data_IF_138247652215
#
_entry.id   IF_138247652215
#
_cell.length_a   1.000
_cell.length_b   1.000
_cell.length_c   1.000
_cell.angle_alpha   90.00
_cell.angle_beta   90.00
_cell.angle_gamma   90.00
#
_symmetry.space_group_name_H-M   'P 1'
#
loop_
_entity.id
_entity.type
_entity.pdbx_description
1 polymer ?
#
# COMPACT_ATOMS: atom_id res chain seq x y z
N UNK A 1 -2.26 22.35 -13.57
CA UNK A 1 -1.83 21.58 -14.58
C UNK A 1 -2.02 20.25 -14.12
N UNK A 2 -2.53 19.08 -14.94
CA UNK A 2 -2.26 18.08 -14.54
C UNK A 2 -0.67 17.49 -14.70
N UNK A 3 -0.04 16.53 -13.97
CA UNK A 3 1.25 16.08 -14.23
C UNK A 3 1.59 15.13 -15.05
N UNK A 4 3.01 15.34 -15.74
CA UNK A 4 3.13 14.07 -17.16
C UNK A 4 3.43 12.94 -16.29
N UNK A 5 3.45 11.95 -17.60
CA UNK A 5 3.95 10.30 -17.02
C UNK A 5 5.31 10.46 -16.65
N UNK A 6 6.12 11.11 -17.12
CA UNK A 6 7.55 11.50 -16.79
C UNK A 6 7.62 11.65 -15.23
N UNK A 7 7.04 13.07 -14.92
CA UNK A 7 6.93 13.44 -13.71
C UNK A 7 6.30 13.07 -12.60
N UNK A 8 5.20 12.21 -12.86
CA UNK A 8 4.37 11.40 -11.97
C UNK A 8 5.25 10.29 -11.69
N UNK A 9 6.05 9.12 -12.28
CA UNK A 9 6.75 8.41 -12.71
C UNK A 9 7.87 8.59 -11.62
N UNK A 10 8.56 9.62 -11.74
CA UNK A 10 9.98 10.28 -10.84
C UNK A 10 9.33 10.20 -9.34
N UNK A 11 7.98 10.90 -9.08
CA UNK A 11 7.92 11.44 -7.77
C UNK A 11 7.47 10.40 -7.28
N UNK A 12 6.33 9.05 -7.58
CA UNK A 12 6.35 7.57 -7.28
C UNK A 12 7.32 7.04 -6.49
N UNK A 13 8.56 6.98 -7.37
CA UNK A 13 9.68 6.40 -6.75
C UNK A 13 10.56 6.57 -6.04
N UNK A 14 10.62 8.54 -5.78
CA UNK A 14 11.10 9.08 -4.87
C UNK A 14 10.43 8.67 -3.19
N UNK A 15 9.08 9.17 -3.55
CA UNK A 15 8.10 9.01 -2.49
C UNK A 15 8.04 7.24 -1.85
N UNK A 16 8.26 6.74 -2.70
CA UNK A 16 8.31 4.62 -2.30
C UNK A 16 9.42 5.04 -1.61
N UNK A 17 10.90 5.34 -2.31
CA UNK A 17 11.80 5.02 -1.77
C UNK A 17 12.15 5.73 -0.34
N UNK A 18 11.63 7.10 -0.19
CA UNK A 18 11.63 7.60 1.28
C UNK A 18 10.79 7.25 2.65
N UNK A 19 9.56 6.22 2.07
CA UNK A 19 8.66 5.13 3.15
C UNK A 19 9.53 3.84 3.15
N UNK A 20 11.07 3.72 2.57
CA UNK A 20 11.53 2.43 2.61
C UNK A 20 10.79 1.13 1.96
N UNK A 21 9.89 1.53 1.12
CA UNK A 21 9.30 0.06 0.53
C UNK A 21 9.36 -0.77 -0.06
N UNK A 22 9.43 -1.77 0.10
CA UNK A 22 10.72 -3.09 -0.82
C UNK A 22 10.02 -3.09 -1.52
N UNK A 23 10.27 -2.94 -2.66
CA UNK A 23 10.36 -3.20 -4.54
C UNK A 23 10.67 -4.47 -4.77
N UNK A 24 9.42 -4.85 -5.52
CA UNK A 24 9.95 -6.25 -6.18
C UNK A 24 10.27 -6.07 -7.81
N UNK A 25 9.13 -5.03 -8.70
CA UNK A 25 9.18 -5.07 -9.54
C UNK A 25 9.27 -3.30 -10.09
N UNK A 26 9.71 -2.52 -11.01
CA UNK A 26 9.29 -1.81 -11.33
C UNK A 26 10.10 -1.71 -13.06
N UNK A 27 9.07 -1.55 -13.55
CA UNK A 27 8.87 -1.90 -15.11
C UNK A 27 7.92 -0.16 -15.75
N UNK A 28 9.13 0.68 -15.56
CA UNK A 28 8.43 1.90 -16.55
C UNK A 28 7.77 2.03 -17.84
N UNK A 29 8.41 1.09 -18.40
CA UNK A 29 7.41 0.93 -20.09
C UNK A 29 6.40 0.39 -19.87
N UNK A 30 5.77 -0.48 -19.18
CA UNK A 30 4.63 -0.91 -18.91
C UNK A 30 3.52 -0.27 -17.67
N UNK A 31 4.19 0.67 -17.09
CA UNK A 31 3.44 1.68 -15.93
C UNK A 31 3.52 0.79 -14.93
N UNK A 32 4.36 -0.49 -14.15
CA UNK A 32 4.08 -1.47 -13.05
C UNK A 32 5.58 -0.93 -12.41
N UNK A 33 4.79 -0.49 -10.74
CA UNK A 33 5.03 -0.91 -9.88
C UNK A 33 4.59 -2.11 -9.02
N UNK A 34 5.37 -2.72 -8.31
CA UNK A 34 4.90 -3.56 -7.29
C UNK A 34 5.70 -4.25 -6.17
N UNK A 35 5.37 -4.17 -4.68
CA UNK A 35 5.99 -4.36 -3.90
C UNK A 35 6.76 -5.56 -3.25
N UNK A 36 7.50 -5.72 -2.78
CA UNK A 36 7.50 -7.54 -1.78
C UNK A 36 6.34 -7.62 -0.88
N UNK A 37 6.27 -8.44 -0.48
CA UNK A 37 5.41 -8.64 1.02
C UNK A 37 6.70 -7.83 2.38
N UNK A 38 5.64 -7.19 3.02
CA UNK A 38 6.42 -6.86 4.19
C UNK A 38 5.23 -6.88 5.23
N UNK A 39 5.77 -6.66 6.41
CA UNK A 39 4.80 -7.08 7.50
C UNK A 39 4.23 -5.65 8.40
N UNK A 40 3.14 -5.53 8.59
CA UNK A 40 2.83 -4.23 9.30
C UNK A 40 2.05 -4.53 10.43
N UNK A 41 2.14 -3.47 11.38
CA UNK A 41 1.04 -3.84 12.54
C UNK A 41 -0.12 -3.61 11.81
N UNK A 42 -1.08 -4.81 12.35
CA UNK A 42 -2.90 -4.85 12.19
C UNK A 42 -3.36 -3.52 12.86
N UNK A 43 -4.05 -2.77 11.93
CA UNK A 43 -4.76 -1.24 12.17
C UNK A 43 -3.69 -0.22 11.63
N UNK A 44 -2.69 -0.42 10.99
CA UNK A 44 -1.26 0.46 10.69
C UNK A 44 -2.29 0.83 9.01
N UNK A 45 -2.10 -0.15 8.75
CA UNK A 45 -2.09 -0.54 6.97
C UNK A 45 -3.30 -1.20 6.56
N UNK A 46 -3.66 -1.83 7.18
CA UNK A 46 -4.45 -3.72 7.28
C UNK A 46 -5.24 -3.25 8.07
N UNK A 47 -6.91 -3.17 7.62
CA UNK A 47 -7.56 -3.89 8.99
C UNK A 47 -7.90 -5.60 8.46
N UNK A 48 -8.06 -6.18 9.80
CA UNK A 48 -8.25 -7.34 9.40
C UNK A 48 -9.62 -7.54 10.28
N UNK A 49 -9.88 -7.11 10.83
CA UNK A 49 -11.44 -6.94 11.63
C UNK A 49 -11.84 -7.96 12.67
N UNK A 50 -12.67 -8.24 13.06
CA UNK A 50 -13.18 -8.62 14.60
C UNK A 50 -13.37 -10.05 14.57
N UNK A 51 -13.52 -11.08 15.38
CA UNK A 51 -14.07 -12.16 15.86
C UNK A 51 -15.10 -12.17 16.93
N UNK A 52 -16.01 -12.16 16.64
CA UNK A 52 -17.54 -12.09 17.49
C UNK A 52 -16.92 -10.23 17.66
N UNK A 53 -16.93 -10.38 18.97
CA UNK A 53 -17.35 -8.44 19.30
C UNK A 53 -15.10 -8.24 19.99
N UNK A 54 -14.40 -9.13 19.38
CA UNK A 54 -13.00 -8.99 20.01
C UNK A 54 -11.97 -8.69 18.51
N UNK A 55 -11.78 -7.52 18.46
CA UNK A 55 -10.56 -7.54 17.15
C UNK A 55 -9.42 -7.74 17.38
N UNK A 56 -8.96 -7.93 15.98
CA UNK A 56 -7.70 -9.01 15.52
C UNK A 56 -6.72 -7.64 16.02
N UNK A 57 -5.69 -8.12 16.50
CA UNK A 57 -4.20 -7.68 16.71
C UNK A 57 -3.33 -8.66 16.67
N UNK A 58 -2.03 -7.33 16.15
CA UNK A 58 -0.85 -8.53 15.45
C UNK A 58 -0.43 -7.78 14.33
N UNK A 59 0.12 -8.98 13.12
CA UNK A 59 0.89 -8.46 12.25
C UNK A 59 0.45 -9.11 11.13
N UNK A 60 -0.19 -8.13 9.86
CA UNK A 60 -0.59 -8.23 8.75
C UNK A 60 0.88 -8.09 7.56
N UNK A 61 0.91 -9.38 6.84
CA UNK A 61 1.59 -9.24 5.67
C UNK A 61 0.63 -8.69 4.25
N UNK A 62 1.35 -7.53 4.19
CA UNK A 62 0.89 -6.53 3.01
C UNK A 62 1.70 -6.55 1.78
N UNK A 63 0.97 -6.38 0.55
CA UNK A 63 1.39 -5.97 -0.92
C UNK A 63 0.93 -4.91 -1.43
N UNK A 64 1.26 -4.04 -2.20
CA UNK A 64 1.02 -3.14 -3.07
C UNK A 64 1.52 -2.86 -4.19
N UNK A 65 0.14 -2.85 -5.46
CA UNK A 65 0.32 -2.89 -6.77
C UNK A 65 0.32 -1.64 -7.64
N UNK A 66 1.18 -0.52 -7.88
CA UNK A 66 1.19 0.75 -8.51
C UNK A 66 0.71 0.49 -10.04
N UNK A 67 -0.21 0.81 -10.40
CA UNK A 67 -0.37 0.86 -11.98
C UNK A 67 -0.59 2.53 -12.67
N UNK A 68 0.55 3.08 -13.22
CA UNK A 68 0.96 4.29 -13.97
C UNK A 68 0.62 4.25 -15.46
N UNK A 69 -0.80 4.88 -15.54
CA UNK A 69 -0.84 5.29 -17.43
C UNK A 69 -1.12 6.85 -17.67
N UNK A 70 -0.75 7.09 -18.77
CA UNK A 70 -1.06 8.67 -18.99
C UNK A 70 -2.62 8.50 -19.90
N UNK A 71 -2.87 9.74 -19.85
CA UNK A 71 -4.45 9.92 -19.28
C UNK A 71 -4.68 11.10 -20.54
N UNK A 72 -3.62 10.82 -21.30
CA UNK A 72 -3.33 12.02 -22.63
C UNK A 72 -3.51 13.93 -22.05
N UNK A 73 -4.35 14.69 -22.46
CA UNK A 73 -4.48 16.08 -22.22
C UNK A 73 -5.03 15.89 -20.63
N UNK A 74 -5.50 15.06 -19.61
CA UNK A 74 -6.01 14.74 -18.80
C UNK A 74 -4.79 14.33 -17.80
N UNK A 75 -4.26 14.18 -18.03
CA UNK A 75 -2.52 13.70 -16.91
C UNK A 75 -2.28 12.57 -17.03
N UNK A 76 -2.39 12.24 -15.64
CA UNK A 76 -1.54 10.84 -15.21
C UNK A 76 -2.79 10.52 -14.19
N UNK A 77 -2.94 9.09 -14.38
CA UNK A 77 -3.72 8.22 -13.69
C UNK A 77 -2.74 7.17 -12.97
N UNK A 78 -3.24 7.11 -11.92
CA UNK A 78 -2.46 6.13 -10.99
C UNK A 78 -3.60 5.11 -10.22
N UNK A 79 -3.36 3.84 -10.18
CA UNK A 79 -4.76 3.09 -9.84
C UNK A 79 -3.41 2.31 -8.85
N UNK A 80 -4.08 2.28 -7.63
CA UNK A 80 -3.30 1.56 -6.28
C UNK A 80 -4.24 0.51 -5.80
N UNK A 81 -3.36 -1.06 -6.01
CA UNK A 81 -4.37 -2.44 -5.39
C UNK A 81 -3.08 -2.65 -4.52
N UNK A 82 -4.09 -2.68 -2.80
CA UNK A 82 -3.43 -3.54 -2.24
C UNK A 82 -4.03 -5.18 -1.86
N UNK A 83 -3.26 -5.87 -1.33
CA UNK A 83 -3.52 -7.20 -1.03
C UNK A 83 -3.14 -8.13 0.44
N UNK A 84 -3.57 -7.85 0.95
CA UNK A 84 -3.38 -7.76 2.48
C UNK A 84 -4.27 -9.03 3.28
N UNK A 85 -3.14 -9.95 4.62
CA UNK A 85 -3.53 -10.61 5.06
C UNK A 85 -3.19 -10.67 6.69
N UNK A 86 -3.47 -11.51 7.40
CA UNK A 86 -2.91 -11.77 8.55
C UNK A 86 -1.54 -12.78 8.54
N UNK A 87 -0.58 -12.14 9.42
CA UNK A 87 0.79 -12.64 9.09
C UNK A 87 1.05 -13.90 10.59
N UNK A 88 0.55 -12.85 11.71
CA UNK A 88 0.20 -13.34 13.16
C UNK A 88 -0.30 -12.72 13.88
N UNK A 89 -1.68 -13.21 14.50
CA UNK A 89 -2.69 -12.71 15.07
C UNK A 89 -3.34 -12.84 16.45
N UNK A 90 -3.49 -12.16 17.21
CA UNK A 90 -4.39 -12.66 18.36
C UNK A 90 -5.90 -11.72 18.73
N UNK A 91 -6.53 -12.72 19.41
CA UNK A 91 -8.08 -12.09 19.98
C UNK A 91 -7.90 -10.54 20.87
N UNK A 92 -7.88 -9.33 20.66
CA UNK A 92 -7.58 -8.44 21.48
C UNK A 92 -6.20 -8.40 21.85
N UNK A 93 -5.66 -7.38 23.18
CA UNK A 93 -5.13 -7.27 23.30
C UNK A 93 -3.93 -8.55 24.39
N UNK A 94 -4.77 -9.14 24.50
CA UNK A 94 -3.64 -10.21 25.25
C UNK A 94 -3.82 -11.70 24.32
N UNK A 95 -2.79 -12.30 25.36
CA UNK A 95 -2.65 -14.34 24.49
C UNK A 95 -1.18 -14.15 23.60
N UNK A 96 -1.08 -15.31 23.03
CA UNK A 96 -0.16 -15.66 22.42
C UNK A 96 -0.49 -15.08 20.70
N UNK A 97 0.27 -14.66 19.89
CA UNK A 97 0.53 -14.50 18.37
C UNK A 97 -0.24 -15.85 17.83
N UNK A 98 -0.92 -16.09 16.97
CA UNK A 98 -0.99 -17.11 16.11
C UNK A 98 -1.10 -17.45 14.51
N UNK A 99 -0.23 -17.85 13.82
CA UNK A 99 -0.19 -17.52 12.35
C UNK A 99 -1.54 -18.09 11.58
N UNK A 100 -1.99 -19.19 12.58
CA UNK A 100 -3.11 -19.55 11.60
C UNK A 100 -4.48 -19.65 13.04
N UNK A 101 -5.60 -19.33 11.61
CA UNK A 101 -6.15 -19.24 10.49
C UNK A 101 -5.37 -17.66 9.88
N UNK A 102 -5.32 -17.59 8.84
CA UNK A 102 -5.04 -16.93 7.85
C UNK A 102 -6.26 -15.95 7.47
N UNK A 103 -5.99 -14.72 7.75
CA UNK A 103 -7.64 -13.85 7.78
C UNK A 103 -7.20 -13.19 6.53
N UNK A 104 -8.52 -12.66 5.42
CA UNK A 104 -8.22 -11.66 4.56
C UNK A 104 -8.35 -10.25 5.43
N UNK A 105 -7.62 -9.48 5.31
CA UNK A 105 -7.73 -8.30 5.77
C UNK A 105 -7.71 -6.91 4.21
N UNK A 106 -8.46 -5.95 4.87
CA UNK A 106 -8.55 -4.85 3.96
C UNK A 106 -8.03 -3.49 3.80
N UNK A 107 -7.72 -2.85 3.17
CA UNK A 107 -6.73 -1.35 3.79
C UNK A 107 -7.44 -0.79 4.25
N UNK A 108 -7.02 0.38 5.15
CA UNK A 108 -7.23 1.33 5.77
C UNK A 108 -7.45 2.36 4.73
N UNK A 109 -6.79 2.53 3.64
CA UNK A 109 -6.57 3.81 2.80
C UNK A 109 -5.39 4.25 3.02
N UNK A 110 -5.07 4.50 4.13
CA UNK A 110 -3.81 5.35 4.64
C UNK A 110 -2.64 5.20 4.25
N UNK A 111 -1.92 4.24 3.91
CA UNK A 111 -0.71 3.95 2.81
C UNK A 111 -0.80 4.59 1.33
N UNK A 112 -2.05 4.37 0.83
CA UNK A 112 -2.44 4.97 -0.58
C UNK A 112 -2.65 6.55 -0.80
N UNK A 113 -3.39 6.84 0.50
CA UNK A 113 -3.35 8.42 0.33
C UNK A 113 -2.33 9.24 1.19
N UNK A 114 -1.55 8.41 1.91
CA UNK A 114 0.12 9.25 1.98
C UNK A 114 1.00 9.16 0.74
N UNK A 115 1.17 7.94 0.13
CA UNK A 115 1.76 7.94 -1.18
C UNK A 115 1.01 9.00 -2.38
N UNK A 116 -0.36 9.00 -2.26
CA UNK A 116 -0.60 9.98 -3.42
C UNK A 116 -0.57 11.47 -3.32
N UNK A 117 -0.59 11.60 -2.09
CA UNK A 117 -0.65 13.20 -1.28
C UNK A 117 1.03 13.30 -1.67
N UNK A 118 1.87 13.20 -1.29
CA UNK A 118 3.39 12.88 -1.52
C UNK A 118 3.47 12.87 -2.95
N UNK A 119 2.91 12.23 -3.89
CA UNK A 119 3.35 12.51 -5.26
C UNK A 119 3.08 14.20 -5.54
N UNK A 120 1.15 14.23 -5.50
CA UNK A 120 1.01 15.88 -5.48
C UNK A 120 1.75 16.72 -5.00
N UNK A 121 2.37 16.65 -4.14
CA UNK A 121 3.42 17.55 -3.14
C UNK A 121 4.51 17.93 -4.13
N UNK A 122 5.09 16.40 -4.64
CA UNK A 122 5.89 16.43 -5.51
C UNK A 122 6.15 16.79 -7.26
N UNK A 123 4.44 16.84 -7.26
CA UNK A 123 4.41 17.60 -9.20
C UNK A 123 3.71 18.82 -8.92
N UNK A 124 3.61 19.60 -7.80
CA UNK A 124 3.11 20.66 -7.83
C UNK A 124 4.69 21.74 -8.18
N UNK A 125 3.79 22.92 -9.26
CA UNK A 125 5.11 23.64 -9.70
C UNK A 125 5.82 24.53 -8.73
#
# INVERSE_FOLDING_TARGET
MAASYETTWRALISALARENVPLRVVAKDSGVIASDNFTTPIGAYADCGRIGDTTLEGEALVTFTVFVRSAGSNGTEVQINAKMRTQAYRKGSSGKLRPEPVYPCVSTGRWESNLVDAVRQAVRP
#
